data_IF_384699088654
#
_entry.id   IF_384699088654
#
_cell.length_a   1.000
_cell.length_b   1.000
_cell.length_c   1.000
_cell.angle_alpha   90.00
_cell.angle_beta   90.00
_cell.angle_gamma   90.00
#
_symmetry.space_group_name_H-M   'P 1'
#
loop_
_entity.id
_entity.type
_entity.pdbx_description
1 polymer ?
#
# COMPACT_ATOMS: atom_id res chain seq x y z
N UNK A 1 29.78 -26.42 -7.01
CA UNK A 1 29.44 -25.07 -7.70
C UNK A 1 28.26 -24.69 -7.37
N UNK A 2 28.20 -23.40 -6.47
CA UNK A 2 27.29 -22.59 -6.09
C UNK A 2 25.97 -23.21 -7.51
N UNK A 3 24.82 -23.21 -6.77
CA UNK A 3 23.49 -23.69 -7.66
C UNK A 3 22.73 -22.03 -7.11
N UNK A 4 21.84 -21.81 -7.91
CA UNK A 4 20.42 -20.83 -8.24
C UNK A 4 19.32 -21.51 -7.89
N UNK A 5 18.66 -20.84 -6.98
CA UNK A 5 17.90 -20.63 -6.09
C UNK A 5 16.10 -20.22 -6.95
N UNK A 6 15.55 -19.94 -7.32
CA UNK A 6 14.19 -19.14 -7.75
C UNK A 6 13.11 -19.26 -6.95
N UNK A 7 12.73 -18.43 -6.54
CA UNK A 7 11.24 -18.70 -5.26
C UNK A 7 10.34 -17.76 -5.64
N UNK A 8 9.32 -18.49 -5.29
CA UNK A 8 7.75 -17.75 -6.03
C UNK A 8 7.96 -16.57 -4.81
N UNK A 9 6.36 -15.88 -5.54
CA UNK A 9 5.55 -14.71 -4.52
C UNK A 9 5.74 -15.29 -2.98
N UNK A 10 6.62 -14.80 -2.15
CA UNK A 10 6.81 -15.40 -0.46
C UNK A 10 5.83 -14.96 0.34
N UNK A 11 5.26 -13.36 0.00
CA UNK A 11 4.33 -12.27 0.79
C UNK A 11 4.14 -12.50 2.26
N UNK A 12 5.12 -12.37 3.03
CA UNK A 12 5.09 -12.58 4.28
C UNK A 12 5.42 -13.37 5.11
N UNK A 13 5.06 -14.92 4.22
CA UNK A 13 5.29 -16.51 4.58
C UNK A 13 6.99 -16.67 4.92
N UNK A 14 7.34 -16.19 6.01
CA UNK A 14 8.72 -16.16 6.40
C UNK A 14 9.51 -17.77 6.83
N UNK A 15 8.30 -18.31 7.69
CA UNK A 15 8.49 -18.98 8.20
C UNK A 15 8.29 -20.47 7.29
N UNK A 16 7.97 -20.47 6.40
CA UNK A 16 7.58 -21.78 5.21
C UNK A 16 8.81 -21.46 4.32
N UNK A 17 9.29 -19.99 3.96
CA UNK A 17 10.46 -19.31 3.49
C UNK A 17 11.74 -20.48 3.95
N UNK A 18 11.65 -19.85 5.09
CA UNK A 18 12.94 -20.92 5.68
C UNK A 18 13.24 -22.40 5.71
N UNK A 19 11.69 -22.68 6.08
CA UNK A 19 11.65 -24.33 5.82
C UNK A 19 11.96 -24.86 4.86
N UNK A 20 11.60 -24.11 3.42
CA UNK A 20 11.72 -24.52 1.89
C UNK A 20 13.31 -24.41 1.90
N UNK A 21 14.11 -23.23 2.61
CA UNK A 21 15.31 -23.14 2.38
C UNK A 21 16.42 -24.44 3.13
N UNK A 22 15.89 -24.81 4.37
CA UNK A 22 16.28 -25.55 4.68
C UNK A 22 16.23 -27.00 4.42
N UNK A 23 14.60 -27.62 3.84
CA UNK A 23 14.71 -28.71 2.98
C UNK A 23 15.47 -28.95 1.58
N UNK A 24 15.49 -27.41 1.26
CA UNK A 24 16.90 -27.89 0.03
C UNK A 24 18.52 -27.73 0.37
N UNK A 25 18.94 -27.27 1.70
CA UNK A 25 20.12 -27.42 2.57
C UNK A 25 20.72 -26.12 1.52
N UNK A 26 20.20 -25.09 1.07
CA UNK A 26 21.11 -23.87 0.32
C UNK A 26 21.83 -23.29 1.40
N UNK A 27 23.29 -23.21 1.31
CA UNK A 27 24.07 -22.45 1.57
C UNK A 27 24.60 -20.80 1.48
N UNK A 28 25.17 -20.23 2.12
CA UNK A 28 25.68 -19.20 1.73
C UNK A 28 26.44 -18.79 0.36
N UNK A 29 26.76 -20.07 -0.01
CA UNK A 29 27.54 -20.11 -1.61
C UNK A 29 26.15 -19.99 -2.55
N UNK A 30 25.30 -20.44 -2.30
CA UNK A 30 24.09 -20.47 -3.39
C UNK A 30 23.72 -18.81 -3.32
N UNK A 31 23.13 -18.75 -4.73
CA UNK A 31 22.21 -17.75 -5.19
C UNK A 31 20.83 -18.23 -5.24
N UNK A 32 19.96 -16.83 -3.82
CA UNK A 32 18.81 -16.92 -3.80
C UNK A 32 18.31 -15.75 -4.96
N UNK A 33 17.52 -16.17 -5.45
CA UNK A 33 16.47 -14.72 -6.00
C UNK A 33 15.08 -15.26 -6.27
N UNK A 34 14.45 -14.22 -5.27
CA UNK A 34 12.79 -14.08 -5.45
C UNK A 34 12.44 -13.47 -6.13
N UNK A 35 10.98 -13.87 -6.81
CA UNK A 35 10.60 -13.57 -8.03
C UNK A 35 10.07 -12.28 -7.28
N UNK A 36 9.98 -11.19 -6.43
CA UNK A 36 9.09 -10.03 -5.55
C UNK A 36 8.10 -10.73 -5.02
N UNK A 37 7.22 -9.60 -4.77
CA UNK A 37 5.86 -10.20 -3.40
C UNK A 37 6.46 -10.37 -2.51
N UNK A 38 7.88 -10.14 -1.99
CA UNK A 38 7.70 -10.51 -0.72
C UNK A 38 7.01 -9.99 0.23
N UNK A 39 6.89 -8.98 0.62
CA UNK A 39 6.12 -8.18 1.49
C UNK A 39 4.30 -8.54 1.58
N UNK A 40 3.66 -8.00 2.28
CA UNK A 40 2.48 -7.69 1.71
C UNK A 40 1.80 -9.06 2.44
N UNK A 41 0.45 -8.65 3.11
CA UNK A 41 -0.34 -10.53 3.19
C UNK A 41 0.30 -11.22 4.56
N UNK A 42 1.20 -11.67 4.50
CA UNK A 42 1.51 -12.66 5.64
C UNK A 42 2.17 -12.00 6.74
N UNK A 43 2.55 -12.11 7.71
CA UNK A 43 2.36 -11.44 8.95
C UNK A 43 3.92 -11.50 9.27
N UNK A 44 5.11 -11.97 8.71
CA UNK A 44 6.66 -11.77 8.54
C UNK A 44 7.33 -11.00 7.44
N UNK A 45 6.75 -9.88 7.03
CA UNK A 45 6.94 -9.17 6.17
C UNK A 45 8.83 -8.36 6.44
N UNK A 46 8.80 -8.00 7.47
CA UNK A 46 9.82 -7.45 8.48
C UNK A 46 11.28 -8.18 8.08
N UNK A 47 10.97 -9.48 8.82
CA UNK A 47 12.00 -10.80 8.24
C UNK A 47 12.69 -10.96 7.00
N UNK A 48 11.42 -10.97 5.92
CA UNK A 48 11.56 -11.67 4.92
C UNK A 48 12.63 -9.94 4.24
N UNK A 49 12.40 -9.34 4.29
CA UNK A 49 13.27 -7.56 4.05
C UNK A 49 14.62 -7.82 5.02
N UNK A 50 15.02 -8.11 6.38
CA UNK A 50 16.05 -8.27 6.59
C UNK A 50 16.74 -9.83 6.24
N UNK A 51 15.95 -10.54 5.72
CA UNK A 51 16.78 -11.33 5.53
C UNK A 51 17.37 -11.22 3.92
N UNK A 52 16.52 -10.78 2.96
CA UNK A 52 17.39 -10.65 1.85
C UNK A 52 18.11 -9.74 1.42
N UNK A 53 17.94 -8.77 2.29
CA UNK A 53 18.67 -7.56 2.73
C UNK A 53 19.93 -7.60 2.85
N UNK A 54 20.25 -8.48 4.04
CA UNK A 54 21.44 -9.06 5.02
C UNK A 54 21.89 -10.18 4.15
N UNK A 55 21.44 -10.71 3.30
CA UNK A 55 21.84 -11.75 2.58
C UNK A 55 23.09 -11.34 1.26
N UNK A 56 24.52 -11.19 1.30
CA UNK A 56 25.21 -11.28 0.15
C UNK A 56 24.80 -11.91 -1.18
N UNK A 57 24.90 -13.18 -1.64
CA UNK A 57 24.08 -13.83 -2.33
C UNK A 57 22.66 -13.96 -2.84
N UNK A 58 21.70 -12.82 -2.53
CA UNK A 58 20.54 -12.41 -2.98
C UNK A 58 20.00 -11.45 -3.92
N UNK A 59 19.11 -11.98 -4.80
CA UNK A 59 18.43 -10.59 -5.36
C UNK A 59 17.07 -10.65 -5.25
N UNK A 60 16.28 -9.78 -5.36
CA UNK A 60 15.02 -9.60 -5.33
C UNK A 60 14.46 -8.84 -6.23
N UNK A 61 13.62 -9.30 -7.48
CA UNK A 61 12.79 -8.71 -8.51
C UNK A 61 11.70 -7.57 -7.90
N UNK A 62 11.79 -6.40 -8.61
CA UNK A 62 10.75 -5.53 -8.29
C UNK A 62 9.08 -6.21 -8.47
N UNK A 63 8.75 -6.71 -7.69
CA UNK A 63 6.85 -7.48 -7.75
C UNK A 63 5.73 -6.25 -7.95
N UNK A 64 4.38 -6.56 -8.14
CA UNK A 64 3.62 -5.38 -8.29
C UNK A 64 3.79 -4.50 -6.45
N UNK A 65 3.78 -5.60 -5.38
CA UNK A 65 3.88 -5.48 -3.92
C UNK A 65 4.73 -4.25 -3.94
N UNK A 66 5.86 -4.47 -4.60
CA UNK A 66 7.21 -3.67 -3.93
C UNK A 66 6.71 -2.10 -4.38
N UNK A 67 6.44 -2.11 -5.90
CA UNK A 67 5.96 -0.90 -6.62
C UNK A 67 4.89 -0.11 -5.95
N UNK A 68 3.95 -0.80 -5.30
CA UNK A 68 2.90 0.22 -4.49
C UNK A 68 3.99 0.86 -3.59
N UNK A 69 4.53 0.03 -2.86
CA UNK A 69 4.68 0.86 -1.59
C UNK A 69 5.87 2.07 -1.89
N UNK A 70 6.67 1.69 -3.11
CA UNK A 70 7.89 2.65 -3.58
C UNK A 70 6.93 3.69 -4.21
N UNK A 71 5.74 3.50 -4.94
CA UNK A 71 4.88 5.00 -5.16
C UNK A 71 4.33 5.30 -4.15
N UNK A 72 4.20 4.97 -3.16
CA UNK A 72 2.90 5.25 -2.28
C UNK A 72 1.38 5.44 -2.08
N UNK A 73 1.65 4.30 -3.32
CA UNK A 73 -0.08 3.22 -3.13
C UNK A 73 -0.11 2.32 -2.10
N UNK A 74 -1.10 2.62 -1.17
CA UNK A 74 -1.05 2.33 -0.24
C UNK A 74 -2.69 1.50 -0.13
N UNK A 75 -2.47 0.09 -0.45
CA UNK A 75 -3.95 -0.73 0.01
C UNK A 75 -3.95 -0.90 1.30
N UNK A 76 -5.00 -2.48 1.53
CA UNK A 76 -4.81 -2.45 3.04
C UNK A 76 -3.87 -3.16 3.58
N UNK A 77 -3.23 -4.21 2.07
CA UNK A 77 -1.98 -4.84 2.79
C UNK A 77 -1.06 -4.34 3.11
N UNK A 78 -0.74 -2.85 2.21
CA UNK A 78 0.75 -2.03 2.24
C UNK A 78 0.33 -1.38 3.57
N UNK A 79 -0.99 -0.68 4.05
CA UNK A 79 -0.64 -0.39 5.56
C UNK A 79 -0.12 -1.08 6.81
N UNK A 80 -0.73 -2.43 6.29
CA UNK A 80 -0.56 -3.73 7.40
C UNK A 80 1.13 -3.11 7.39
N UNK A 81 1.56 -3.47 6.60
CA UNK A 81 3.17 -3.40 5.97
C UNK A 81 3.97 -2.36 6.62
N UNK A 82 3.10 -0.99 6.46
CA UNK A 82 3.82 -0.02 6.85
C UNK A 82 3.83 0.33 8.13
N UNK A 83 2.71 -0.18 8.79
CA UNK A 83 2.67 -0.23 10.92
C UNK A 83 3.73 -1.40 11.30
N UNK A 84 3.65 -2.01 10.21
CA UNK A 84 4.62 -3.04 10.67
C UNK A 84 6.01 -2.95 10.75
N UNK A 85 6.50 -1.84 10.15
CA UNK A 85 7.93 -1.99 9.76
C UNK A 85 8.26 -0.71 10.74
N UNK A 86 6.73 0.27 10.80
CA UNK A 86 7.06 1.65 11.92
C UNK A 86 8.38 2.34 11.11
N UNK A 87 9.51 2.70 12.02
CA UNK A 87 10.57 3.74 11.74
C UNK A 87 11.37 3.39 10.61
N UNK A 88 11.29 2.01 10.58
CA UNK A 88 12.20 1.26 9.12
C UNK A 88 11.42 1.49 7.62
N UNK A 89 10.47 1.78 8.11
CA UNK A 89 9.39 1.71 6.63
C UNK A 89 9.89 2.88 5.73
N UNK A 90 10.76 3.77 5.71
CA UNK A 90 11.25 4.41 5.19
C UNK A 90 12.79 4.32 4.38
N UNK A 91 13.30 3.36 5.48
CA UNK A 91 14.87 2.77 4.87
C UNK A 91 14.73 1.89 3.90
N UNK A 92 13.41 1.07 4.21
CA UNK A 92 12.61 -0.24 3.32
C UNK A 92 12.18 0.17 1.79
N UNK A 93 11.48 1.33 1.67
CA UNK A 93 11.33 2.36 0.40
C UNK A 93 12.57 3.15 -0.28
N UNK A 94 13.86 3.13 0.06
CA UNK A 94 14.38 3.45 -0.33
C UNK A 94 15.40 2.06 -0.89
N UNK A 95 15.41 0.75 -0.23
CA UNK A 95 15.79 -0.05 -0.57
C UNK A 95 15.32 -0.94 -1.68
N UNK A 96 13.71 -0.87 -1.58
CA UNK A 96 12.86 -0.99 -2.69
C UNK A 96 13.45 -0.32 -4.05
N UNK A 97 14.09 0.73 -4.09
CA UNK A 97 14.32 2.00 -5.45
C UNK A 97 15.84 1.02 -6.04
N UNK A 98 15.87 -0.16 -5.24
CA UNK A 98 17.91 -0.82 -5.66
C UNK A 98 17.38 -2.17 -6.76
N UNK A 99 16.31 -2.50 -6.85
CA UNK A 99 15.86 -3.30 -7.21
C UNK A 99 15.54 -3.88 -8.25
N UNK A 100 16.17 -4.76 -8.98
CA UNK A 100 16.23 -4.90 -10.19
C UNK A 100 14.72 -5.39 -11.06
N UNK A 101 14.06 -5.12 -12.20
CA UNK A 101 12.81 -5.65 -12.90
C UNK A 101 12.92 -7.48 -13.76
N UNK A 102 14.49 -7.53 -13.58
CA UNK A 102 14.50 -8.97 -14.12
C UNK A 102 15.77 -9.30 -13.79
N UNK A 103 16.14 -10.41 -13.66
CA UNK A 103 17.67 -11.14 -13.84
C UNK A 103 17.54 -12.36 -14.62
N UNK A 104 19.03 -12.29 -15.45
CA UNK A 104 18.96 -13.28 -16.13
C UNK A 104 20.55 -14.35 -15.80
N UNK A 105 20.45 -16.09 -16.19
CA UNK A 105 21.52 -16.59 -16.00
C UNK A 105 21.77 -16.94 -16.76
N UNK A 106 22.79 -17.71 -17.00
CA UNK A 106 22.67 -18.87 -18.53
C UNK A 106 21.36 -19.43 -18.64
N UNK A 107 21.11 -20.27 -17.82
CA UNK A 107 19.99 -21.33 -18.42
C UNK A 107 18.45 -20.57 -18.46
N UNK A 108 18.41 -19.00 -17.64
CA UNK A 108 16.79 -18.79 -17.62
C UNK A 108 16.54 -17.24 -17.62
N UNK A 109 15.56 -16.57 -17.92
CA UNK A 109 14.92 -14.87 -17.98
C UNK A 109 14.57 -15.57 -16.71
N UNK A 110 14.37 -14.62 -15.81
CA UNK A 110 14.02 -14.35 -14.32
C UNK A 110 13.15 -13.18 -14.20
N UNK A 111 11.58 -13.55 -14.21
CA UNK A 111 10.75 -11.74 -14.34
C UNK A 111 9.03 -11.89 -13.18
N UNK A 112 8.84 -11.20 -12.81
CA UNK A 112 7.82 -10.82 -11.61
C UNK A 112 7.10 -11.78 -12.63
N UNK A 113 6.33 -10.78 -13.33
CA UNK A 113 5.18 -11.35 -13.53
C UNK A 113 4.76 -11.30 -15.32
N UNK A 114 5.08 -10.49 -16.23
CA UNK A 114 4.91 -10.94 -17.44
C UNK A 114 5.73 -10.76 -18.29
N UNK A 115 5.69 -11.45 -19.46
CA UNK A 115 6.91 -10.90 -20.78
C UNK A 115 6.29 -10.86 -21.91
N UNK A 116 6.49 -9.55 -22.53
CA UNK A 116 6.38 -9.50 -24.43
C UNK A 116 6.36 -10.49 -25.36
N UNK A 117 6.14 -11.28 -26.11
CA UNK A 117 6.55 -12.78 -26.75
C UNK A 117 7.58 -12.22 -27.51
N UNK A 118 7.27 -11.23 -28.24
CA UNK A 118 7.45 -10.40 -29.57
C UNK A 118 8.53 -9.52 -29.48
N UNK A 119 9.14 -9.27 -28.12
CA UNK A 119 10.27 -8.25 -27.63
C UNK A 119 11.61 -9.41 -26.99
N UNK A 120 12.71 -8.61 -27.22
CA UNK A 120 14.09 -8.99 -25.92
C UNK A 120 13.75 -8.11 -24.61
N UNK A 121 14.48 -9.09 -23.74
CA UNK A 121 14.31 -8.83 -22.07
C UNK A 121 14.55 -7.52 -22.11
N UNK A 122 15.75 -6.25 -22.87
CA UNK A 122 15.69 -5.44 -22.37
C UNK A 122 14.86 -4.17 -23.24
N UNK A 123 14.04 -4.73 -24.00
CA UNK A 123 13.18 -3.75 -24.35
C UNK A 123 11.71 -3.79 -23.44
N UNK A 124 11.56 -4.76 -22.67
CA UNK A 124 10.53 -5.42 -21.86
C UNK A 124 9.55 -3.72 -20.89
N UNK A 125 8.99 -4.05 -20.87
CA UNK A 125 8.04 -2.55 -20.17
C UNK A 125 8.56 -2.43 -18.74
N UNK A 126 8.54 -2.03 -17.92
CA UNK A 126 9.00 -1.72 -16.12
C UNK A 126 7.53 -2.13 -15.64
N UNK A 127 5.77 -1.83 -16.23
CA UNK A 127 4.94 -1.86 -15.99
C UNK A 127 4.14 -3.31 -16.15
N UNK A 128 5.16 -4.11 -17.13
CA UNK A 128 4.85 -5.66 -17.80
C UNK A 128 5.62 -6.61 -16.88
N UNK A 129 6.78 -6.22 -16.45
CA UNK A 129 7.50 -7.49 -15.51
C UNK A 129 7.48 -7.39 -14.39
N UNK A 130 6.72 -6.28 -13.74
CA UNK A 130 6.15 -6.00 -12.24
C UNK A 130 4.97 -6.33 -11.90
N UNK A 131 4.51 -6.79 -13.21
CA UNK A 131 2.75 -7.24 -13.27
C UNK A 131 1.37 -5.91 -12.53
N UNK A 132 2.23 -4.72 -12.98
CA UNK A 132 0.84 -3.50 -12.78
C UNK A 132 -0.26 -4.12 -13.41
N UNK A 133 -1.43 -2.73 -12.86
CA UNK A 133 -2.38 -2.83 -13.42
C UNK A 133 -2.31 -2.44 -14.89
N UNK A 134 -1.64 -1.07 -15.41
CA UNK A 134 -1.43 -0.43 -16.38
C UNK A 134 -0.60 -1.62 -17.31
N UNK A 135 0.37 -2.44 -17.16
CA UNK A 135 0.64 -3.41 -17.89
C UNK A 135 0.08 -4.76 -18.08
N UNK A 136 -0.91 -4.75 -16.97
CA UNK A 136 -1.65 -5.45 -17.71
C UNK A 136 -2.70 -5.32 -18.67
N UNK A 137 -3.29 -4.19 -18.32
CA UNK A 137 -4.60 -3.59 -19.02
C UNK A 137 -3.37 -3.20 -20.86
N UNK A 138 -2.29 -3.01 -21.09
CA UNK A 138 -1.83 -2.89 -21.66
C UNK A 138 -1.28 -4.21 -22.40
N UNK A 139 -1.28 -5.56 -21.89
CA UNK A 139 -1.13 -6.66 -22.37
C UNK A 139 -2.64 -7.26 -23.04
N UNK A 140 -3.87 -6.80 -22.26
CA UNK A 140 -5.22 -7.07 -22.66
C UNK A 140 -4.95 -6.64 -24.00
N UNK A 141 -4.89 -5.66 -24.88
CA UNK A 141 -4.60 -4.88 -26.08
C UNK A 141 -4.15 -5.69 -27.02
N UNK A 142 -3.35 -6.28 -26.81
CA UNK A 142 -1.68 -7.28 -27.52
C UNK A 142 -2.17 -8.55 -27.93
N UNK A 143 -2.85 -8.93 -26.61
CA UNK A 143 -3.29 -10.57 -27.18
C UNK A 143 -4.82 -10.67 -27.30
N UNK A 144 -4.89 -12.06 -27.74
CA UNK A 144 -6.47 -12.14 -27.86
C UNK A 144 -7.40 -12.68 -26.56
N UNK A 145 -8.36 -12.38 -26.66
CA UNK A 145 -9.14 -12.66 -25.37
C UNK A 145 -9.63 -14.13 -24.55
N UNK A 146 -9.18 -14.59 -23.57
CA UNK A 146 -8.74 -15.62 -23.10
C UNK A 146 -7.43 -16.21 -23.12
N UNK A 147 -6.19 -15.78 -23.72
CA UNK A 147 -5.42 -16.06 -24.18
C UNK A 147 -4.18 -15.58 -23.02
N UNK A 148 -3.05 -16.17 -22.89
CA UNK A 148 -1.72 -15.38 -22.05
C UNK A 148 -0.69 -15.43 -22.73
N UNK A 149 0.18 -14.20 -22.23
CA UNK A 149 1.60 -14.27 -22.90
C UNK A 149 2.55 -15.27 -23.32
N UNK A 150 2.52 -16.15 -22.23
CA UNK A 150 3.13 -17.56 -22.16
C UNK A 150 2.56 -18.28 -23.56
N UNK A 151 1.01 -17.90 -24.23
CA UNK A 151 0.92 -18.63 -24.84
C UNK A 151 1.16 -18.52 -26.18
N UNK A 152 2.07 -17.55 -26.14
CA UNK A 152 3.01 -17.24 -27.43
C UNK A 152 4.09 -16.61 -27.95
N UNK A 153 4.91 -17.17 -26.32
CA UNK A 153 6.31 -17.43 -25.96
C UNK A 153 7.02 -18.63 -26.81
N UNK A 154 7.63 -18.71 -27.50
CA UNK A 154 8.68 -19.44 -28.48
C UNK A 154 10.13 -19.48 -28.21
N UNK A 155 10.54 -18.66 -27.40
CA UNK A 155 11.85 -18.93 -27.46
C UNK A 155 12.71 -19.48 -26.63
N UNK A 156 13.53 -19.96 -26.67
CA UNK A 156 14.37 -21.36 -26.29
C UNK A 156 15.11 -21.09 -25.16
N UNK A 157 15.07 -20.17 -24.61
CA UNK A 157 15.45 -19.67 -22.87
C UNK A 157 14.48 -19.80 -22.43
N UNK A 158 14.31 -20.65 -21.14
CA UNK A 158 13.24 -20.73 -20.31
C UNK A 158 12.97 -19.64 -19.90
N UNK A 159 11.68 -19.01 -19.32
CA UNK A 159 11.17 -17.96 -18.37
C UNK A 159 10.47 -18.39 -17.37
N UNK A 160 11.36 -17.90 -15.67
CA UNK A 160 10.70 -18.34 -14.66
C UNK A 160 9.64 -16.81 -13.99
N UNK A 161 8.43 -17.21 -13.92
CA UNK A 161 7.57 -16.03 -12.59
C UNK A 161 6.85 -16.52 -12.06
N UNK A 162 6.37 -15.62 -12.06
CA UNK A 162 5.39 -15.70 -10.73
C UNK A 162 3.69 -14.30 -10.40
N UNK A 163 3.31 -14.13 -10.10
CA UNK A 163 2.79 -12.82 -9.81
C UNK A 163 1.23 -13.74 -10.16
N UNK A 164 0.76 -14.56 -10.72
CA UNK A 164 -0.59 -14.90 -10.84
C UNK A 164 -0.31 -16.15 -9.88
N UNK A 165 -1.56 -17.05 -9.03
CA UNK A 165 -1.29 -18.15 -8.45
C UNK A 165 -1.88 -19.30 -9.59
N UNK A 166 -0.93 -19.83 -9.76
CA UNK A 166 -1.27 -21.36 -10.81
C UNK A 166 -1.75 -22.52 -9.99
N UNK A 167 -2.13 -22.09 -8.70
CA UNK A 167 -2.82 -23.93 -7.91
C UNK A 167 -1.31 -24.25 -7.11
N UNK A 168 -1.65 -26.17 -6.63
CA UNK A 168 -0.24 -26.12 -6.08
C UNK A 168 0.57 -26.79 -6.82
N UNK A 169 0.62 -27.20 -8.13
CA UNK A 169 1.72 -27.27 -8.86
C UNK A 169 1.96 -26.27 -9.78
N UNK A 170 3.46 -25.99 -9.94
CA UNK A 170 4.03 -25.10 -11.18
C UNK A 170 3.45 -25.31 -12.42
N UNK A 171 3.00 -24.50 -13.26
CA UNK A 171 2.66 -23.96 -14.41
C UNK A 171 3.32 -24.22 -15.81
N UNK A 172 3.72 -25.02 -16.06
CA UNK A 172 4.69 -25.26 -17.10
C UNK A 172 4.14 -25.70 -18.39
N UNK A 173 4.54 -24.24 -19.61
CA UNK A 173 3.71 -24.82 -21.14
C UNK A 173 4.59 -23.63 -21.37
N UNK A 174 5.14 -23.79 -23.04
CA UNK A 174 6.19 -23.79 -23.64
C UNK A 174 6.94 -22.37 -23.30
N UNK A 175 8.20 -23.38 -22.60
CA UNK A 175 9.25 -23.27 -22.10
C UNK A 175 9.15 -21.94 -20.94
N UNK A 176 8.18 -21.64 -20.32
CA UNK A 176 7.83 -21.01 -19.45
C UNK A 176 7.08 -21.73 -18.42
N UNK A 177 7.76 -20.70 -16.70
CA UNK A 177 7.58 -21.83 -15.29
C UNK A 177 6.81 -20.88 -14.25
N UNK A 178 5.74 -21.08 -14.69
CA UNK A 178 4.82 -20.50 -13.63
C UNK A 178 5.13 -20.67 -12.02
N UNK A 179 5.65 -20.15 -11.17
CA UNK A 179 5.86 -20.81 -9.56
C UNK A 179 5.20 -19.92 -8.40
N UNK A 180 4.38 -19.04 -8.77
CA UNK A 180 3.43 -18.72 -7.76
C UNK A 180 2.75 -19.83 -7.16
N UNK A 181 2.13 -20.64 -6.26
CA UNK A 181 1.70 -21.31 -5.80
C UNK A 181 1.02 -21.10 -4.82
N UNK A 182 0.89 -19.64 -4.51
CA UNK A 182 -0.44 -19.13 -3.64
C UNK A 182 0.16 -19.08 -2.31
N UNK A 183 1.41 -19.40 -1.92
CA UNK A 183 1.73 -19.54 -0.53
C UNK A 183 0.80 -18.68 0.81
N UNK A 184 0.50 -17.37 0.67
CA UNK A 184 -0.10 -16.75 1.56
C UNK A 184 -1.68 -16.86 1.70
N UNK A 185 -2.18 -17.73 1.23
CA UNK A 185 -3.47 -18.29 1.12
C UNK A 185 -3.71 -19.90 1.03
N UNK A 186 -2.67 -20.55 2.55
CA UNK A 186 -2.32 -21.76 2.19
C UNK A 186 -2.37 -22.62 1.34
N UNK A 187 -1.61 -22.24 0.17
CA UNK A 187 -1.19 -22.88 -0.91
C UNK A 187 -0.29 -23.45 -0.66
N UNK A 188 1.40 -23.43 -1.57
CA UNK A 188 2.82 -23.87 -1.76
C UNK A 188 3.62 -22.29 -1.94
N UNK A 189 4.55 -22.51 -1.30
CA UNK A 189 5.86 -21.86 -1.51
C UNK A 189 6.89 -22.61 -2.04
N UNK A 190 7.32 -22.59 -3.51
CA UNK A 190 7.76 -23.18 -4.77
C UNK A 190 9.14 -22.51 -5.19
N UNK A 191 9.82 -23.55 -5.52
CA UNK A 191 10.99 -22.69 -6.07
C UNK A 191 11.71 -23.82 -6.93
N UNK A 192 12.67 -22.99 -8.00
CA UNK A 192 13.40 -23.83 -9.02
C UNK A 192 14.65 -23.56 -8.56
N UNK A 193 14.95 -25.07 -8.78
CA UNK A 193 16.99 -25.27 -8.33
C UNK A 193 17.56 -25.52 -9.98
N UNK A 194 18.18 -24.16 -10.46
CA UNK A 194 19.38 -23.97 -11.47
C UNK A 194 20.74 -24.91 -11.56
N UNK A 195 21.28 -25.18 -11.93
CA UNK A 195 20.73 -25.53 -13.40
C UNK A 195 19.66 -27.07 -14.17
N UNK A 196 19.77 -27.66 -12.58
CA UNK A 196 18.82 -28.75 -13.07
C UNK A 196 17.20 -28.71 -13.05
N UNK A 197 16.62 -27.46 -13.18
CA UNK A 197 15.21 -27.22 -13.01
C UNK A 197 14.16 -27.96 -12.19
N UNK A 198 15.45 -28.68 -11.11
CA UNK A 198 14.39 -29.36 -9.45
C UNK A 198 13.24 -28.34 -9.26
N UNK A 199 12.15 -28.82 -9.21
CA UNK A 199 11.19 -28.50 -8.29
C UNK A 199 11.86 -28.44 -6.68
N UNK A 200 11.57 -27.51 -6.06
CA UNK A 200 11.15 -28.11 -4.37
C UNK A 200 9.72 -27.18 -4.30
N UNK A 201 9.35 -27.72 -2.81
CA UNK A 201 7.78 -27.09 -2.25
C UNK A 201 8.08 -27.51 -1.25
N UNK A 202 7.42 -26.13 -0.11
CA UNK A 202 6.72 -26.42 1.28
C UNK A 202 5.10 -26.24 0.83
N UNK A 203 4.39 -26.75 1.88
CA UNK A 203 2.69 -26.63 2.30
C UNK A 203 3.10 -25.33 3.31
N UNK A 204 2.14 -24.58 3.15
CA UNK A 204 1.70 -23.25 3.86
C UNK A 204 0.17 -24.06 4.11
N UNK A 205 0.33 -24.02 5.35
CA UNK A 205 -0.90 -24.46 6.47
C UNK A 205 -1.89 -23.59 6.68
N UNK A 206 -1.72 -22.69 6.41
CA UNK A 206 -2.24 -21.57 7.25
C UNK A 206 -2.53 -20.63 5.81
N UNK A 207 -3.77 -19.85 6.11
CA UNK A 207 -4.17 -19.04 5.40
C UNK A 207 -3.65 -17.27 6.15
N UNK A 208 -2.56 -17.37 5.89
CA UNK A 208 -2.01 -16.12 6.01
C UNK A 208 -2.00 -14.60 6.17
N UNK A 209 -3.10 -14.58 5.03
CA UNK A 209 -3.59 -13.61 4.64
C UNK A 209 -5.17 -12.34 4.97
N UNK A 210 -5.71 -13.95 5.38
CA UNK A 210 -7.04 -14.30 6.12
C UNK A 210 -7.02 -14.02 7.53
N UNK A 211 -6.03 -14.50 7.95
CA UNK A 211 -5.23 -14.80 9.30
C UNK A 211 -4.42 -12.85 9.61
N UNK A 212 -4.09 -12.30 8.83
CA UNK A 212 -3.57 -10.81 8.59
C UNK A 212 -4.68 -9.92 8.22
N UNK A 213 -6.00 -10.00 7.75
CA UNK A 213 -7.12 -9.10 8.13
C UNK A 213 -8.11 -9.04 9.26
N UNK A 214 -7.70 -10.16 9.57
CA UNK A 214 -8.80 -10.20 11.13
C UNK A 214 -7.94 -9.39 11.88
N UNK A 215 -6.38 -9.71 12.06
CA UNK A 215 -5.59 -9.18 12.97
C UNK A 215 -5.34 -7.20 12.96
N UNK A 216 -4.98 -7.03 12.03
CA UNK A 216 -4.59 -5.61 11.88
C UNK A 216 -5.99 -4.69 11.44
N UNK A 217 -6.76 -4.92 11.61
CA UNK A 217 -7.96 -3.78 11.10
C UNK A 217 -8.25 -2.92 12.51
N UNK A 218 -7.86 -3.14 13.55
CA UNK A 218 -7.94 -1.89 14.29
C UNK A 218 -6.56 -1.45 14.30
N UNK A 219 -5.78 -1.93 14.40
CA UNK A 219 -4.45 -1.25 14.67
C UNK A 219 -3.97 -0.34 12.77
N UNK A 220 -4.02 -0.57 12.42
CA UNK A 220 -4.62 -0.02 10.44
C UNK A 220 -5.65 1.05 10.92
N UNK A 221 -6.37 0.82 11.16
CA UNK A 221 -7.60 2.59 11.29
C UNK A 221 -6.91 2.77 12.26
N UNK A 222 -6.29 2.61 13.59
CA UNK A 222 -5.51 3.59 14.25
C UNK A 222 -4.39 4.61 13.95
N UNK A 223 -3.72 3.65 13.05
CA UNK A 223 -2.49 4.30 12.69
C UNK A 223 -2.87 5.42 11.44
N UNK A 224 -4.55 5.18 10.71
CA UNK A 224 -4.82 6.53 9.83
C UNK A 224 -4.38 7.73 10.45
N UNK A 225 -4.16 8.89 9.55
CA UNK A 225 -4.46 10.11 9.97
C UNK A 225 -5.47 10.98 9.67
N UNK A 226 -6.40 10.45 10.52
CA UNK A 226 -7.91 11.05 10.20
C UNK A 226 -8.11 12.54 10.56
N UNK A 227 -6.79 13.27 11.18
CA UNK A 227 -7.01 14.74 11.53
C UNK A 227 -6.73 15.41 10.24
N UNK A 228 -5.65 14.99 9.71
CA UNK A 228 -5.62 16.01 8.20
C UNK A 228 -6.17 15.16 7.39
N UNK A 229 -7.07 13.97 7.17
CA UNK A 229 -8.02 13.38 5.77
C UNK A 229 -8.48 14.44 5.70
N UNK A 230 -9.47 14.73 4.47
CA UNK A 230 -10.79 15.58 3.71
C UNK A 230 -11.54 14.15 4.74
N UNK A 231 -12.84 15.31 5.31
CA UNK A 231 -13.86 14.81 5.68
C UNK A 231 -14.67 14.32 4.99
N UNK A 232 -14.63 14.25 3.59
CA UNK A 232 -15.41 13.29 2.94
C UNK A 232 -14.93 12.55 2.82
N UNK A 233 -13.34 11.99 2.59
CA UNK A 233 -12.73 10.65 2.64
C UNK A 233 -12.62 10.03 3.90
N UNK A 234 -12.52 10.22 4.85
CA UNK A 234 -13.17 10.03 6.33
C UNK A 234 -14.28 9.80 6.30
N UNK A 235 -15.78 9.92 5.86
CA UNK A 235 -16.69 8.97 6.30
C UNK A 235 -16.58 7.84 5.31
N UNK A 236 -15.79 7.97 3.80
CA UNK A 236 -16.00 6.54 2.88
C UNK A 236 -14.99 5.67 3.73
N UNK A 237 -13.89 5.78 4.48
CA UNK A 237 -13.38 4.96 5.16
C UNK A 237 -14.38 3.98 6.11
N UNK A 238 -15.23 5.08 7.11
CA UNK A 238 -16.06 4.65 7.86
C UNK A 238 -17.10 3.28 7.09
N UNK A 239 -17.70 4.47 6.12
CA UNK A 239 -18.70 3.41 5.40
C UNK A 239 -18.44 1.99 4.57
N UNK A 240 -17.10 1.92 4.22
CA UNK A 240 -16.30 0.78 3.82
C UNK A 240 -16.62 -0.10 4.16
N UNK A 241 -16.24 -0.37 5.56
CA UNK A 241 -16.14 -1.45 6.51
C UNK A 241 -17.16 -1.34 7.42
N UNK A 242 -18.82 -0.39 7.18
CA UNK A 242 -19.65 -0.52 8.01
C UNK A 242 -20.57 -2.00 7.83
N UNK A 243 -20.36 -2.73 6.85
CA UNK A 243 -20.69 -3.84 6.89
C UNK A 243 -20.00 -5.39 7.59
N UNK A 244 -19.00 -4.94 8.18
CA UNK A 244 -18.25 -5.45 9.42
C UNK A 244 -19.15 -5.87 10.75
N UNK A 245 -18.88 -6.76 11.05
CA UNK A 245 -19.77 -7.33 12.01
C UNK A 245 -18.81 -7.59 13.85
N UNK A 246 -18.04 -7.28 13.81
CA UNK A 246 -16.71 -7.40 14.82
C UNK A 246 -17.35 -5.77 15.91
N UNK A 247 -17.57 -6.33 17.33
CA UNK A 247 -18.11 -5.49 17.78
C UNK A 247 -16.96 -4.64 18.09
N UNK A 248 -15.66 -4.52 17.86
CA UNK A 248 -14.82 -3.84 18.14
C UNK A 248 -14.63 -2.98 17.33
N UNK A 249 -14.72 -3.51 16.05
CA UNK A 249 -14.59 -2.68 14.70
C UNK A 249 -16.03 -1.88 14.65
N UNK A 250 -17.53 -2.02 15.29
CA UNK A 250 -18.31 -1.41 14.69
C UNK A 250 -18.21 -0.08 16.40
N UNK A 251 -17.63 -0.57 17.42
CA UNK A 251 -17.35 0.56 18.52
C UNK A 251 -16.32 1.43 17.73
N UNK A 252 -15.47 1.21 17.67
CA UNK A 252 -14.05 2.03 16.76
C UNK A 252 -14.62 2.71 15.94
N UNK A 253 -15.61 2.07 14.84
CA UNK A 253 -16.59 3.22 13.83
C UNK A 253 -17.36 3.77 13.99
N UNK A 254 -18.23 3.78 15.09
CA UNK A 254 -19.44 4.60 15.90
C UNK A 254 -18.21 5.71 16.29
N UNK A 255 -17.28 5.67 17.46
CA UNK A 255 -17.00 6.53 18.12
C UNK A 255 -15.81 7.74 17.20
N UNK A 256 -15.23 7.15 16.21
CA UNK A 256 -14.86 7.74 14.64
C UNK A 256 -16.04 8.69 13.98
N UNK A 257 -17.10 7.95 13.75
CA UNK A 257 -18.47 8.55 13.07
C UNK A 257 -18.98 9.93 14.04
N UNK A 258 -19.04 9.25 15.61
CA UNK A 258 -19.00 10.42 16.19
C UNK A 258 -18.39 11.63 16.42
N UNK A 259 -16.99 11.72 16.49
CA UNK A 259 -16.15 12.27 16.84
C UNK A 259 -16.29 13.80 15.43
N UNK A 260 -16.24 12.87 14.01
CA UNK A 260 -16.09 13.68 12.98
C UNK A 260 -17.18 14.64 12.98
N UNK A 261 -18.58 14.34 13.64
CA UNK A 261 -19.75 14.68 13.04
C UNK A 261 -19.52 15.76 14.30
N UNK A 262 -18.86 15.81 15.79
CA UNK A 262 -18.82 16.92 16.36
C UNK A 262 -17.72 17.76 15.88
N UNK A 263 -17.10 17.33 15.19
CA UNK A 263 -16.09 18.31 14.35
C UNK A 263 -16.62 19.30 13.60
N UNK A 264 -17.05 18.76 12.69
CA UNK A 264 -18.18 19.46 11.94
C UNK A 264 -19.06 20.45 12.05
N UNK A 265 -19.54 19.80 13.02
CA UNK A 265 -20.58 20.98 14.12
C UNK A 265 -19.99 22.21 14.75
N UNK A 266 -18.47 22.06 15.12
CA UNK A 266 -17.73 23.41 14.98
C UNK A 266 -17.84 24.95 13.80
N UNK A 267 -18.01 23.93 12.85
CA UNK A 267 -18.48 25.14 11.54
C UNK A 267 -19.15 26.10 11.78
N UNK A 268 -20.32 25.67 12.20
CA UNK A 268 -21.44 26.35 13.29
C UNK A 268 -21.07 27.78 13.98
N UNK A 269 -20.51 27.02 15.30
CA UNK A 269 -19.52 28.25 16.02
C UNK A 269 -18.54 28.93 15.66
N UNK A 270 -17.71 28.20 14.67
CA UNK A 270 -16.68 28.87 13.67
C UNK A 270 -17.84 30.53 13.02
N UNK A 271 -18.28 30.36 12.66
CA UNK A 271 -19.13 31.04 11.76
C UNK A 271 -19.36 32.45 12.72
N UNK A 272 -20.67 31.73 13.91
CA UNK A 272 -21.04 32.87 14.37
C UNK A 272 -19.80 33.60 15.59
N UNK A 273 -19.20 32.88 15.56
CA UNK A 273 -18.00 33.72 16.75
C UNK A 273 -17.23 34.86 15.33
N UNK A 274 -16.92 34.43 14.08
CA UNK A 274 -16.48 35.19 13.13
C UNK A 274 -17.21 35.99 12.96
N UNK A 275 -18.88 35.87 13.08
CA UNK A 275 -19.37 37.22 12.97
C UNK A 275 -19.41 38.03 13.67
N UNK A 276 -19.69 37.86 14.95
CA UNK A 276 -19.42 38.56 16.37
C UNK A 276 -18.16 39.32 15.97
N UNK A 277 -16.99 38.83 16.35
CA UNK A 277 -15.45 39.19 16.06
C UNK A 277 -15.64 40.30 15.26
N UNK A 278 -16.26 40.16 13.63
CA UNK A 278 -16.48 40.87 12.43
C UNK A 278 -17.44 42.42 13.05
N UNK A 279 -18.34 42.65 13.58
CA UNK A 279 -18.97 43.71 14.31
C UNK A 279 -17.95 44.46 15.21
N UNK A 280 -17.51 43.67 16.21
CA UNK A 280 -16.31 44.19 17.33
C UNK A 280 -15.54 44.58 16.36
N UNK A 281 -14.94 44.28 15.69
CA UNK A 281 -13.54 44.89 14.74
C UNK A 281 -14.54 46.06 13.86
N UNK A 282 -15.61 46.62 13.43
CA UNK A 282 -15.86 47.43 12.33
C UNK A 282 -16.09 48.46 13.67
N UNK A 283 -16.58 48.36 14.80
CA UNK A 283 -16.64 48.96 15.80
C UNK A 283 -15.49 49.91 16.52
N UNK A 284 -14.49 49.11 16.78
CA UNK A 284 -13.04 49.17 17.21
C UNK A 284 -12.07 50.10 16.23
N UNK A 285 -12.13 49.85 14.87
CA UNK A 285 -10.88 49.73 14.11
C UNK A 285 -12.04 50.61 12.82
N UNK A 286 -12.77 51.22 13.10
CA UNK A 286 -13.33 52.09 11.86
C UNK A 286 -12.15 52.20 10.89
N UNK A 287 -11.47 52.93 10.95
CA UNK A 287 -10.77 53.49 9.91
C UNK A 287 -9.07 52.96 9.51
N UNK A 288 -9.08 51.79 10.67
CA UNK A 288 -8.05 51.16 10.51
C UNK A 288 -8.47 49.36 10.13
N UNK A 289 -9.92 49.06 9.73
CA UNK A 289 -10.31 47.81 9.32
C UNK A 289 -9.90 47.11 8.72
N UNK A 290 -9.23 47.48 7.68
CA UNK A 290 -8.77 46.41 6.93
C UNK A 290 -6.97 45.84 7.23
N UNK A 291 -6.48 46.84 8.14
CA UNK A 291 -5.35 47.15 8.09
C UNK A 291 -4.94 45.52 9.66
N UNK A 292 -6.20 45.83 10.40
CA UNK A 292 -6.33 44.85 11.45
C UNK A 292 -6.47 43.56 10.82
N UNK A 293 -7.93 43.25 10.32
CA UNK A 293 -8.44 41.99 9.23
C UNK A 293 -6.96 41.63 8.38
N UNK A 294 -6.09 42.59 8.05
CA UNK A 294 -4.75 41.96 7.02
C UNK A 294 -4.07 40.92 8.00
N UNK A 295 -4.20 40.86 9.55
CA UNK A 295 -3.20 40.24 9.92
C UNK A 295 -4.34 38.59 11.24
N UNK A 296 -4.69 38.54 10.49
CA UNK A 296 -6.08 37.42 10.66
C UNK A 296 -5.86 36.40 9.08
N UNK A 297 -5.60 35.19 9.96
CA UNK A 297 -5.25 33.60 8.95
C UNK A 297 -6.67 33.37 8.37
N UNK A 298 -7.93 34.02 9.08
CA UNK A 298 -9.11 34.20 8.20
C UNK A 298 -9.83 34.83 7.93
N UNK A 299 -8.90 36.08 7.40
CA UNK A 299 -9.42 37.39 7.03
C UNK A 299 -10.37 37.42 5.50
N UNK A 300 -10.76 36.19 4.89
CA UNK A 300 -11.56 36.16 3.67
C UNK A 300 -12.71 35.67 4.25
N UNK A 301 -12.58 34.81 5.40
CA UNK A 301 -14.39 34.98 6.23
C UNK A 301 -14.77 35.94 6.92
N UNK A 302 -13.54 37.00 7.09
CA UNK A 302 -14.23 38.49 8.21
C UNK A 302 -14.79 39.35 6.92
N UNK A 303 -14.11 39.17 6.25
CA UNK A 303 -14.56 40.39 4.51
C UNK A 303 -16.12 39.90 4.33
N UNK A 304 -16.23 38.57 4.27
CA UNK A 304 -17.63 37.80 3.81
C UNK A 304 -18.37 37.66 4.99
N UNK A 305 -18.25 38.09 6.12
CA UNK A 305 -19.03 38.29 7.31
C UNK A 305 -19.48 39.41 7.30
N UNK A 306 -18.49 40.89 6.74
CA UNK A 306 -18.65 42.18 6.87
C UNK A 306 -19.38 42.63 5.64
N UNK A 307 -19.41 41.77 4.56
CA UNK A 307 -20.18 42.02 3.41
C UNK A 307 -22.15 41.37 3.24
N UNK A 308 -22.21 40.25 4.92
CA UNK A 308 -22.78 39.69 4.93
C UNK A 308 -23.20 38.32 4.06
N UNK A 309 -22.27 38.03 3.31
CA UNK A 309 -22.09 37.14 3.05
C UNK A 309 -21.50 35.85 2.65
N UNK A 310 -21.05 35.50 4.43
CA UNK A 310 -20.20 34.47 5.33
C UNK A 310 -21.88 33.47 5.28
N UNK A 311 -21.39 32.27 4.33
CA UNK A 311 -22.36 30.99 4.54
C UNK A 311 -21.37 29.81 5.04
N UNK A 312 -21.72 28.71 5.42
CA UNK A 312 -21.35 27.43 6.14
C UNK A 312 -20.56 26.89 4.71
N UNK A 313 -21.04 27.02 3.83
CA UNK A 313 -20.32 26.03 2.51
C UNK A 313 -18.95 27.06 2.00
N UNK A 314 -18.52 28.39 2.81
CA UNK A 314 -17.41 28.86 2.47
C UNK A 314 -16.25 28.04 3.35
N UNK A 315 -16.97 27.89 4.38
CA UNK A 315 -16.34 27.43 5.24
C UNK A 315 -16.31 25.88 4.77
N UNK A 316 -16.34 25.31 4.48
CA UNK A 316 -16.95 23.74 4.03
C UNK A 316 -15.48 23.67 2.87
N UNK A 317 -15.35 24.50 2.11
CA UNK A 317 -14.27 24.46 1.08
C UNK A 317 -13.02 24.72 1.57
N UNK A 318 -12.82 25.50 3.04
CA UNK A 318 -11.64 25.82 2.99
C UNK A 318 -11.09 25.29 4.35
N UNK A 319 -11.79 25.06 5.27
CA UNK A 319 -11.48 23.86 6.71
C UNK A 319 -12.49 22.52 6.07
N UNK A 320 -11.90 21.87 5.03
CA UNK A 320 -12.25 20.73 4.88
C UNK A 320 -11.23 19.29 5.15
N UNK A 321 -11.02 19.55 6.28
CA UNK A 321 -10.33 18.59 7.24
C UNK A 321 -10.35 18.74 8.77
N UNK A 322 -10.32 17.78 9.51
CA UNK A 322 -10.60 18.14 10.79
C UNK A 322 -9.57 19.11 11.71
N UNK A 323 -8.24 18.41 11.58
CA UNK A 323 -6.91 19.46 12.10
C UNK A 323 -7.47 21.43 11.75
N UNK A 324 -7.75 21.79 9.79
CA UNK A 324 -7.89 23.27 9.68
C UNK A 324 -9.43 23.41 10.71
N UNK A 325 -10.34 22.92 11.47
CA UNK A 325 -11.71 23.25 11.82
C UNK A 325 -11.05 23.48 13.07
N UNK A 326 -9.99 22.31 13.90
CA UNK A 326 -9.97 22.58 15.27
C UNK A 326 -8.85 23.51 15.59
N UNK A 327 -8.32 23.66 14.45
CA UNK A 327 -6.95 24.99 14.49
C UNK A 327 -7.79 26.42 14.51
N UNK A 328 -8.78 26.31 13.97
CA UNK A 328 -9.25 27.82 13.93
C UNK A 328 -10.23 28.06 15.05
N UNK A 329 -11.15 26.91 15.26
CA UNK A 329 -11.69 27.11 16.48
C UNK A 329 -10.81 27.65 17.71
N UNK A 330 -9.06 26.72 17.84
CA UNK A 330 -8.32 27.34 18.77
C UNK A 330 -8.05 28.79 18.48
N UNK A 331 -7.52 29.22 17.47
CA UNK A 331 -7.34 30.63 16.74
C UNK A 331 -8.71 31.63 17.47
N UNK A 332 -10.07 30.75 17.47
CA UNK A 332 -11.15 32.18 17.68
C UNK A 332 -11.41 31.87 19.22
N UNK A 333 -10.63 31.39 20.17
CA UNK A 333 -10.84 30.76 21.34
C UNK A 333 -12.42 30.02 21.95
N UNK A 334 -12.83 29.05 20.97
CA UNK A 334 -13.54 28.18 21.02
C UNK A 334 -13.33 26.71 22.06
N UNK A 335 -14.76 26.94 22.97
CA UNK A 335 -14.16 26.09 24.49
C UNK A 335 -15.31 24.51 23.60
N UNK A 336 -14.54 23.61 24.61
CA UNK A 336 -15.07 22.23 24.41
C UNK A 336 -14.65 21.34 23.15
N UNK A 337 -14.05 22.00 22.24
CA UNK A 337 -12.68 21.06 20.95
C UNK A 337 -13.28 19.42 21.17
N UNK A 338 -13.79 18.72 20.09
CA UNK A 338 -13.46 17.41 20.73
C UNK A 338 -12.13 16.44 20.63
N UNK A 339 -11.88 16.46 21.10
CA UNK A 339 -10.42 15.17 20.63
C UNK A 339 -10.98 14.33 19.84
N UNK A 340 -10.34 13.44 19.68
CA UNK A 340 -10.27 11.88 19.32
C UNK A 340 -9.82 11.08 19.97
N UNK A 341 -10.51 10.38 20.90
CA UNK A 341 -10.61 9.15 21.74
C UNK A 341 -10.02 8.09 20.86
N UNK A 342 -8.94 7.63 20.92
CA UNK A 342 -8.47 6.84 20.72
C UNK A 342 -9.18 4.75 21.04
#
# INVERSE_FOLDING_TARGET
MSKTYIIGDIHGCYDEFIELMNQIGVTDDDLVVSLGDIVDRGNKSLELYHYFKNRKNAIVLMGNHERKHLNGILSYSQEIVKVQFGDEYEEFCDWLKTLPYYYETPEAIIVHAFFEHDKTLYQQKEEVLAGTTSGSRYLETKYEEGTYWSDYYTGKKPIIYGHHVVGETPKIKNNTYGIDTGACHAGMLTAIELPSFKIHQVRVETDHWKAQQSAWQIPVLEAKDWEHMKIDQVYRQIDKLAYKTETEIQEFLAKQRNWIQQIEALRIKIQSKIEILTKELIVQHREDFNKEVAKLNYRSFVFKAKAGTLVINDLEKTLHTPQKIIDLAHELHIENIPQRTS
#
